data_IF_119590959047
#
_entry.id   IF_119590959047
#
_cell.length_a   1.000
_cell.length_b   1.000
_cell.length_c   1.000
_cell.angle_alpha   90.00
_cell.angle_beta   90.00
_cell.angle_gamma   90.00
#
_symmetry.space_group_name_H-M   'P 1'
#
loop_
_entity.id
_entity.type
_entity.pdbx_description
1 polymer ?
#
# COMPACT_ATOMS: atom_id res chain seq x y z
N UNK A 1 19.62 2.61 -10.72
CA UNK A 1 19.22 4.26 -10.70
C UNK A 1 17.61 4.17 -10.06
N UNK A 2 17.09 4.82 -9.39
CA UNK A 2 15.60 4.88 -8.69
C UNK A 2 14.90 5.99 -9.98
N UNK A 3 13.53 6.18 -10.39
CA UNK A 3 13.06 6.88 -11.09
C UNK A 3 12.02 7.40 -10.15
N UNK A 4 11.23 8.72 -10.34
CA UNK A 4 10.14 8.99 -9.76
C UNK A 4 9.08 8.48 -9.96
N UNK A 5 9.10 7.02 -10.90
CA UNK A 5 7.83 6.63 -10.87
C UNK A 5 8.20 5.57 -10.62
N UNK A 6 9.17 4.63 -9.94
CA UNK A 6 9.27 3.56 -9.25
C UNK A 6 8.08 3.25 -7.95
N UNK A 7 7.58 2.22 -8.02
CA UNK A 7 6.99 1.84 -6.93
C UNK A 7 6.78 0.53 -6.19
N UNK A 8 6.41 0.00 -4.96
CA UNK A 8 6.69 -0.78 -4.46
C UNK A 8 4.86 -1.35 -4.53
N UNK A 9 4.63 -2.27 -4.12
CA UNK A 9 2.80 -3.03 -4.41
C UNK A 9 2.68 -3.71 -2.44
N UNK A 10 1.57 -3.49 -2.07
CA UNK A 10 1.44 -4.35 -1.15
C UNK A 10 -0.11 -5.07 -0.97
N UNK A 11 -0.29 -6.41 -0.61
CA UNK A 11 -1.32 -7.03 -0.58
C UNK A 11 -1.45 -7.55 0.79
N UNK A 12 -2.80 -7.76 1.04
CA UNK A 12 -3.05 -8.62 2.69
C UNK A 12 -4.41 -9.20 1.61
N UNK A 13 -3.75 -10.44 2.48
CA UNK A 13 -5.28 -11.34 2.87
C UNK A 13 -5.82 -12.23 4.23
N UNK A 14 -6.75 -12.30 4.69
CA UNK A 14 -6.46 -13.28 5.89
C UNK A 14 -6.24 -14.57 5.93
N UNK A 15 -6.13 -15.32 4.24
CA UNK A 15 -5.91 -16.68 4.70
C UNK A 15 -4.86 -17.18 3.57
N UNK A 16 -4.30 -17.86 3.35
CA UNK A 16 -3.99 -18.19 2.17
C UNK A 16 -5.06 -18.85 0.86
N UNK A 17 -5.89 -19.13 1.78
CA UNK A 17 -6.64 -19.64 0.15
C UNK A 17 -7.83 -18.83 0.09
N UNK A 18 -7.94 -18.37 -1.17
CA UNK A 18 -8.75 -16.73 -1.91
C UNK A 18 -10.39 -17.28 -1.37
N UNK A 19 -11.02 -15.93 -0.82
CA UNK A 19 -11.98 -16.03 -0.42
C UNK A 19 -12.71 -15.19 -1.43
N UNK A 20 -14.11 -14.81 -1.95
CA UNK A 20 -14.66 -13.89 -2.96
C UNK A 20 -14.27 -12.45 -2.82
N UNK A 21 -13.74 -11.82 -3.41
CA UNK A 21 -13.67 -10.59 -3.60
C UNK A 21 -12.58 -9.82 -2.70
N UNK A 22 -11.83 -11.04 -2.39
CA UNK A 22 -10.51 -10.92 -1.38
C UNK A 22 -8.79 -11.63 -1.61
N UNK A 23 -8.78 -12.16 -2.71
CA UNK A 23 -7.93 -12.63 -3.48
C UNK A 23 -6.66 -11.56 -3.60
N UNK A 24 -5.53 -12.31 -2.98
CA UNK A 24 -4.05 -11.47 -3.57
C UNK A 24 -4.02 -11.16 -5.32
N UNK A 25 -4.33 -12.03 -5.57
CA UNK A 25 -4.34 -12.31 -7.54
C UNK A 25 -5.07 -10.93 -7.77
N UNK A 26 -6.65 -11.02 -7.26
CA UNK A 26 -7.62 -9.64 -7.72
C UNK A 26 -6.72 -8.21 -7.60
N UNK A 27 -6.24 -8.47 -6.29
CA UNK A 27 -5.58 -6.85 -5.68
C UNK A 27 -4.99 -6.66 -6.58
N UNK A 28 -3.64 -7.38 -6.60
CA UNK A 28 -2.68 -6.91 -7.90
C UNK A 28 -3.14 -7.24 -9.01
N UNK A 29 -4.19 -7.87 -9.07
CA UNK A 29 -4.47 -7.04 -10.99
C UNK A 29 -5.13 -6.13 -10.86
N UNK A 30 -5.62 -5.48 -9.93
CA UNK A 30 -6.14 -3.92 -9.77
C UNK A 30 -4.87 -2.88 -9.96
N UNK A 31 -3.87 -3.58 -8.96
CA UNK A 31 -2.73 -2.85 -8.68
C UNK A 31 -1.95 -2.41 -9.98
N UNK A 32 -1.89 -3.15 -10.51
CA UNK A 32 -0.75 -3.79 -11.36
C UNK A 32 -1.28 -2.95 -12.80
N UNK A 33 -2.71 -2.89 -12.83
CA UNK A 33 -3.80 -2.10 -13.72
C UNK A 33 -3.41 -0.88 -13.78
N UNK A 34 -3.77 -0.23 -12.38
CA UNK A 34 -3.41 1.35 -11.90
C UNK A 34 -1.81 2.02 -12.60
N UNK A 35 -1.09 0.63 -11.92
CA UNK A 35 0.56 1.08 -12.32
C UNK A 35 0.78 0.96 -13.93
N UNK A 36 0.62 0.38 -14.37
CA UNK A 36 0.62 0.62 -15.73
C UNK A 36 -0.11 1.82 -16.98
N UNK A 37 -1.46 1.77 -16.18
CA UNK A 37 -2.04 3.12 -16.24
C UNK A 37 -1.21 4.17 -16.22
N UNK A 38 -0.62 4.66 -15.29
CA UNK A 38 0.24 5.69 -14.94
C UNK A 38 1.62 5.54 -14.69
N UNK A 39 2.19 4.47 -15.61
CA UNK A 39 3.49 4.61 -16.08
C UNK A 39 4.70 4.29 -15.07
N UNK A 40 4.45 3.74 -14.31
CA UNK A 40 4.65 3.11 -12.89
C UNK A 40 5.92 2.38 -13.23
N UNK A 41 6.91 1.57 -12.27
CA UNK A 41 7.58 0.72 -12.86
C UNK A 41 7.38 -0.32 -11.13
N UNK A 42 6.91 -1.28 -10.79
CA UNK A 42 7.24 -2.10 -9.59
C UNK A 42 8.09 -2.56 -9.15
N UNK A 43 8.90 -2.41 -8.42
CA UNK A 43 10.27 -2.42 -8.05
C UNK A 43 10.41 -3.90 -6.81
N UNK A 44 8.83 -3.89 -6.14
CA UNK A 44 8.81 -4.98 -5.01
C UNK A 44 7.54 -5.27 -5.43
N UNK A 45 7.34 -6.35 -4.25
CA UNK A 45 5.84 -7.01 -4.19
C UNK A 45 5.63 -7.69 -2.94
N UNK A 46 4.80 -7.16 -1.89
CA UNK A 46 4.68 -7.72 -0.77
C UNK A 46 3.67 -8.44 -0.26
N UNK A 47 2.95 -9.22 0.23
CA UNK A 47 1.96 -10.06 1.07
C UNK A 47 2.08 -10.04 1.99
N UNK A 48 1.27 -9.82 3.15
CA UNK A 48 0.96 -10.17 4.20
C UNK A 48 -0.10 -11.40 4.87
N UNK A 49 -0.47 -12.09 5.48
CA UNK A 49 -1.23 -12.82 5.79
C UNK A 49 -2.14 -12.33 6.55
N UNK A 50 -2.61 -12.06 7.41
CA UNK A 50 -2.99 -11.40 8.18
C UNK A 50 -4.44 -10.73 8.75
N UNK A 51 -4.96 -10.99 9.74
CA UNK A 51 -6.55 -10.73 9.76
C UNK A 51 -6.91 -9.16 9.79
N UNK A 52 -5.98 -8.77 9.34
CA UNK A 52 -6.12 -6.95 9.82
C UNK A 52 -6.40 -6.47 10.62
N UNK A 53 -6.54 -7.10 11.71
CA UNK A 53 -6.55 -6.60 13.31
C UNK A 53 -5.41 -6.07 13.86
N UNK A 54 -4.10 -6.46 13.47
CA UNK A 54 -2.94 -6.65 14.20
C UNK A 54 -2.62 -5.28 13.49
N UNK A 55 -1.60 -4.33 14.35
CA UNK A 55 -1.15 -3.17 14.01
C UNK A 55 -0.20 -3.61 12.55
N UNK A 56 -0.39 -2.10 11.71
CA UNK A 56 -0.20 -2.50 10.50
C UNK A 56 1.68 -2.27 10.97
N UNK A 57 2.28 -1.72 11.65
CA UNK A 57 3.71 -2.03 11.99
C UNK A 57 4.10 -3.25 12.01
N UNK A 58 3.31 -4.12 12.68
CA UNK A 58 3.97 -5.47 13.48
C UNK A 58 3.70 -6.46 12.07
N UNK A 59 3.10 -6.07 11.06
CA UNK A 59 3.19 -6.80 9.93
C UNK A 59 4.61 -7.40 9.08
N UNK A 60 4.80 -8.43 9.03
CA UNK A 60 5.97 -8.85 8.49
C UNK A 60 6.70 -8.24 7.15
N UNK A 61 6.03 -8.60 6.30
CA UNK A 61 6.03 -7.97 4.89
C UNK A 61 5.97 -6.77 4.51
N UNK A 62 4.76 -6.05 5.26
CA UNK A 62 4.32 -4.61 5.21
C UNK A 62 6.09 -3.96 5.69
N UNK A 63 6.35 -4.43 6.79
CA UNK A 63 7.89 -4.03 7.46
C UNK A 63 9.16 -3.84 6.95
N UNK A 64 9.31 -5.20 6.09
CA UNK A 64 10.15 -5.28 5.15
C UNK A 64 9.78 -4.41 3.72
N UNK A 65 8.36 -4.19 3.22
CA UNK A 65 8.72 -3.19 2.19
C UNK A 65 9.13 -1.94 2.65
N UNK A 66 8.60 -1.26 4.09
CA UNK A 66 9.50 -0.14 4.55
C UNK A 66 10.55 -0.03 4.42
N UNK A 67 11.12 -1.25 4.75
CA UNK A 67 13.00 -1.36 4.72
C UNK A 67 13.51 -1.46 3.41
N UNK A 68 12.73 -2.14 2.82
CA UNK A 68 13.21 -1.71 0.99
C UNK A 68 12.87 -0.31 0.51
N UNK A 69 12.00 -0.15 0.67
CA UNK A 69 11.65 1.54 0.42
C UNK A 69 12.75 2.33 0.75
N UNK A 70 13.24 2.38 2.11
CA UNK A 70 14.64 3.25 2.44
C UNK A 70 14.90 3.15 1.83
N UNK A 71 15.58 1.78 1.71
CA UNK A 71 17.26 1.35 0.56
C UNK A 71 16.75 1.84 -0.62
N UNK A 72 15.59 1.30 -0.72
CA UNK A 72 15.74 1.95 -2.35
C UNK A 72 15.95 3.10 -2.80
N UNK A 73 15.00 4.07 -1.73
CA UNK A 73 15.02 5.59 -1.72
C UNK A 73 13.58 5.83 -2.52
N UNK A 74 12.73 4.41 -2.47
CA UNK A 74 11.32 4.70 -2.74
C UNK A 74 10.39 5.14 -2.11
N UNK A 75 9.48 5.85 -2.73
CA UNK A 75 8.08 6.65 -1.35
C UNK A 75 7.46 6.33 -2.39
N UNK A 76 6.75 5.51 -3.09
CA UNK A 76 5.49 5.63 -4.00
C UNK A 76 5.03 4.25 -3.14
N UNK A 77 3.79 3.41 -2.40
CA UNK A 77 3.45 2.34 -2.04
C UNK A 77 1.88 2.29 -2.47
N UNK A 78 1.59 1.62 -3.60
CA UNK A 78 0.48 1.36 -3.85
C UNK A 78 -0.21 -0.12 -3.21
N UNK A 79 -1.78 -0.13 -3.00
CA UNK A 79 -2.64 -1.17 -2.01
C UNK A 79 -4.05 -1.21 -3.19
N UNK A 80 -4.56 -2.04 -3.03
CA UNK A 80 -5.29 -2.05 -4.17
C UNK A 80 -6.67 -0.89 -3.06
N UNK A 81 -7.30 -1.28 -1.69
CA UNK A 81 -7.29 -0.13 -1.17
C UNK A 81 -6.91 0.00 0.31
N UNK A 82 -7.61 1.16 0.87
CA UNK A 82 -7.40 1.63 2.31
C UNK A 82 -7.57 0.60 3.77
N UNK A 83 -8.08 -0.70 2.95
CA UNK A 83 -8.55 -0.88 4.17
C UNK A 83 -7.25 -2.54 3.92
N UNK A 84 -6.50 -2.39 3.13
CA UNK A 84 -4.90 -3.36 3.16
C UNK A 84 -4.22 -2.47 4.20
N UNK A 85 -4.06 -1.59 4.47
CA UNK A 85 -3.22 -0.61 5.21
C UNK A 85 -3.91 -1.39 6.68
N UNK A 86 -5.19 -1.05 6.85
CA UNK A 86 -5.66 -1.62 8.23
C UNK A 86 -6.96 -1.76 8.36
N UNK A 87 -7.57 -2.46 8.85
CA UNK A 87 -9.48 -2.51 8.67
C UNK A 87 -9.68 -1.70 10.09
N UNK A 88 -8.76 -1.31 10.89
CA UNK A 88 -9.24 -0.18 11.93
C UNK A 88 -8.73 1.21 11.16
N UNK A 89 -10.08 1.76 11.36
CA UNK A 89 -10.05 3.14 10.63
C UNK A 89 -8.78 4.09 11.31
N UNK A 90 -8.52 4.07 12.98
CA UNK A 90 -7.62 4.80 13.32
C UNK A 90 -6.07 5.04 13.37
N UNK A 91 -6.00 2.89 13.13
CA UNK A 91 -4.41 2.52 12.50
C UNK A 91 -4.64 3.18 11.28
N UNK A 92 -5.26 2.90 10.67
CA UNK A 92 -5.39 3.34 9.19
C UNK A 92 -4.68 4.65 9.28
N UNK A 93 -5.35 5.44 9.26
CA UNK A 93 -5.14 7.18 9.44
C UNK A 93 -3.66 7.59 10.12
N UNK A 94 -3.47 6.97 11.48
CA UNK A 94 -2.71 6.79 11.70
C UNK A 94 -1.52 6.72 11.62
N UNK A 95 -1.22 5.33 10.80
CA UNK A 95 0.15 4.91 9.94
C UNK A 95 0.05 6.00 8.55
N UNK A 96 -0.95 6.04 7.77
CA UNK A 96 -0.89 7.06 6.70
C UNK A 96 -0.48 8.43 7.10
N UNK A 97 -0.68 9.06 8.13
CA UNK A 97 0.02 10.34 8.65
C UNK A 97 1.59 10.77 8.93
N UNK A 98 1.63 8.98 9.55
CA UNK A 98 2.95 9.01 9.68
C UNK A 98 4.07 8.65 8.87
N UNK A 99 3.59 7.66 7.64
CA UNK A 99 4.36 7.99 6.33
C UNK A 99 4.42 8.56 5.84
N UNK A 100 3.09 9.40 5.65
CA UNK A 100 3.02 11.05 4.96
C UNK A 100 4.61 12.09 5.14
N UNK A 101 4.45 11.64 6.74
CA UNK A 101 5.00 12.72 7.47
C UNK A 101 6.22 12.50 6.98
N UNK A 102 6.97 11.06 6.42
CA UNK A 102 8.23 11.03 5.84
C UNK A 102 8.38 10.97 4.68
N UNK A 103 7.15 11.48 3.99
CA UNK A 103 7.62 11.56 2.34
C UNK A 103 6.88 10.43 1.63
N UNK A 104 6.50 9.52 2.12
CA UNK A 104 5.64 8.59 1.13
C UNK A 104 4.01 8.54 0.60
N UNK A 105 4.47 8.51 -0.49
CA UNK A 105 2.64 8.45 -0.65
C UNK A 105 2.26 7.70 -1.17
N UNK A 106 0.63 7.40 -0.72
CA UNK A 106 0.28 6.02 -0.29
C UNK A 106 -0.90 6.15 -1.41
N UNK A 107 -1.05 5.04 -2.52
CA UNK A 107 -1.89 5.09 -3.69
C UNK A 107 -3.04 3.87 -3.46
N UNK A 108 -4.22 4.23 -3.65
CA UNK A 108 -5.24 3.54 -3.55
C UNK A 108 -5.42 2.88 -4.97
N UNK A 109 -5.49 1.67 -5.75
CA UNK A 109 -6.23 1.17 -6.83
C UNK A 109 -7.48 1.57 -7.23
N UNK A 110 -8.03 1.24 -6.27
CA UNK A 110 -9.52 1.28 -6.87
C UNK A 110 -10.12 2.46 -6.16
N UNK A 111 -9.52 3.26 -5.03
CA UNK A 111 -10.44 4.48 -5.28
C UNK A 111 -8.86 5.25 -4.82
N UNK A 112 -8.05 5.96 -6.06
CA UNK A 112 -7.03 6.70 -5.87
C UNK A 112 -6.68 7.94 -5.29
N UNK A 113 -8.30 8.48 -4.58
CA UNK A 113 -8.32 9.79 -4.18
C UNK A 113 -8.29 9.32 -2.52
N UNK A 114 -8.66 8.36 -2.19
CA UNK A 114 -9.19 7.97 -0.56
C UNK A 114 -7.77 8.08 -0.12
N UNK A 115 -6.59 8.28 -0.11
CA UNK A 115 -5.45 8.87 0.83
C UNK A 115 -5.03 10.15 0.36
N UNK A 116 -5.74 10.84 -0.75
CA UNK A 116 -5.13 12.70 -0.83
C UNK A 116 -6.20 13.43 -0.34
N UNK A 117 -7.17 12.99 -0.29
CA UNK A 117 -8.52 13.66 0.74
C UNK A 117 -8.12 13.97 1.60
N UNK A 118 -7.39 13.37 2.82
CA UNK A 118 -6.96 13.87 4.22
C UNK A 118 -5.96 14.96 3.83
N UNK A 119 -5.52 15.45 3.39
CA UNK A 119 -4.45 16.48 2.79
C UNK A 119 -4.89 17.68 3.46
N UNK A 120 -4.03 17.99 3.98
CA UNK A 120 -5.34 19.20 4.34
C UNK A 120 -4.83 20.75 4.07
N UNK A 121 -4.27 20.55 3.13
CA UNK A 121 -3.82 21.18 2.37
C UNK A 121 -4.30 22.04 1.52
N UNK A 122 -4.52 21.66 1.19
CA UNK A 122 -5.66 21.80 1.43
C UNK A 122 -6.02 23.32 0.74
N UNK A 123 -5.57 23.96 1.51
CA UNK A 123 -6.30 24.65 1.42
C UNK A 123 -5.46 25.86 1.52
#
# INVERSE_FOLDING_TARGET
MTTNKDCLIYMRTSSMTNSKGDSVKRQRSSIMKWVKSNGYTVRGSYWDIESGKMDTMERTEFMKMIYDSETMGIKVLVFSDQSRLSRDIIVQESTFRLLSSRGYRLISSENPNSFIEDTPTSN
#
